data_IF_885114248419
#
_entry.id   IF_885114248419
#
_cell.length_a   1.000
_cell.length_b   1.000
_cell.length_c   1.000
_cell.angle_alpha   90.00
_cell.angle_beta   90.00
_cell.angle_gamma   90.00
#
_symmetry.space_group_name_H-M   'P 1'
#
loop_
_entity.id
_entity.type
_entity.pdbx_description
1 polymer ?
#
# COMPACT_ATOMS: atom_id res chain seq x y z
N UNK A 1 -14.11 -11.62 -8.90
CA UNK A 1 -13.59 -11.14 -7.83
C UNK A 1 -12.36 -11.53 -6.91
N UNK A 2 -11.32 -10.69 -6.65
CA UNK A 2 -10.07 -11.53 -6.27
C UNK A 2 -10.36 -12.08 -4.81
N UNK A 3 -11.13 -11.96 -4.37
CA UNK A 3 -11.71 -13.08 -2.85
C UNK A 3 -12.36 -14.10 -3.77
N UNK A 4 -12.52 -14.60 -4.34
CA UNK A 4 -13.37 -15.53 -4.46
C UNK A 4 -12.81 -17.07 -3.92
N UNK A 5 -11.60 -17.23 -3.49
CA UNK A 5 -11.01 -18.17 -2.31
C UNK A 5 -10.93 -18.06 -1.14
N UNK A 6 -11.64 -16.80 -0.57
CA UNK A 6 -11.43 -16.21 0.77
C UNK A 6 -12.70 -17.14 1.33
N UNK A 7 -12.82 -17.53 2.84
CA UNK A 7 -13.60 -18.25 3.46
C UNK A 7 -14.64 -17.23 3.99
N UNK A 8 -15.87 -17.58 3.53
CA UNK A 8 -16.62 -16.77 4.06
C UNK A 8 -17.19 -17.14 5.87
N UNK A 9 -17.15 -15.32 6.24
CA UNK A 9 -17.14 -14.85 7.85
C UNK A 9 -18.46 -14.22 7.63
N UNK A 10 -18.98 -14.53 9.03
CA UNK A 10 -19.77 -14.28 9.64
C UNK A 10 -19.86 -12.84 10.24
N UNK A 11 -20.89 -12.03 10.36
CA UNK A 11 -20.53 -10.49 10.89
C UNK A 11 -20.92 -10.46 12.18
N UNK A 12 -21.50 -11.01 12.72
CA UNK A 12 -21.67 -11.33 14.62
C UNK A 12 -21.33 -13.05 14.77
N UNK A 13 -20.83 -13.60 16.69
CA UNK A 13 -20.37 -14.96 16.37
C UNK A 13 -21.91 -15.97 16.17
N UNK A 14 -22.91 -15.57 16.37
CA UNK A 14 -24.40 -15.90 16.55
C UNK A 14 -24.84 -15.97 15.63
N UNK A 15 -25.00 -14.57 14.97
CA UNK A 15 -26.07 -14.14 13.81
C UNK A 15 -25.34 -13.59 12.81
N UNK A 16 -26.42 -13.54 11.93
CA UNK A 16 -26.53 -12.02 10.78
C UNK A 16 -25.56 -12.86 9.64
N UNK A 17 -25.63 -12.16 8.15
CA UNK A 17 -24.94 -12.45 6.92
C UNK A 17 -23.07 -13.06 6.91
N UNK A 18 -23.55 -14.45 5.65
CA UNK A 18 -22.35 -14.61 6.12
C UNK A 18 -21.29 -13.61 4.49
N UNK A 19 -20.39 -13.83 4.30
CA UNK A 19 -20.22 -12.89 2.81
C UNK A 19 -18.73 -13.33 2.71
N UNK A 20 -17.68 -13.14 1.74
CA UNK A 20 -16.47 -13.66 1.40
C UNK A 20 -15.60 -12.63 2.35
N UNK A 21 -14.20 -13.14 2.91
CA UNK A 21 -13.33 -12.09 4.01
C UNK A 21 -12.91 -11.19 2.32
N UNK A 22 -12.54 -10.13 2.86
CA UNK A 22 -11.67 -8.65 1.43
C UNK A 22 -10.65 -9.54 1.35
N UNK A 23 -9.48 -9.18 0.74
CA UNK A 23 -7.96 -9.90 0.23
C UNK A 23 -6.83 -9.22 1.65
N UNK A 24 -7.28 -8.21 1.91
CA UNK A 24 -6.73 -7.68 2.95
C UNK A 24 -5.20 -6.88 2.53
N UNK A 25 -4.59 -5.60 3.02
CA UNK A 25 -4.09 -4.45 2.19
C UNK A 25 -2.49 -5.73 2.50
N UNK A 26 -2.24 -6.25 3.45
CA UNK A 26 -0.91 -6.63 3.16
C UNK A 26 -0.87 -7.29 2.25
N UNK A 27 -2.12 -8.47 1.71
CA UNK A 27 -1.51 -9.79 1.15
C UNK A 27 -1.50 -8.99 -0.60
N UNK A 28 -2.08 -7.79 -0.64
CA UNK A 28 -2.12 -6.99 -1.45
C UNK A 28 -0.83 -6.83 -1.83
N UNK A 29 -0.07 -5.67 -1.34
CA UNK A 29 0.88 -5.43 -1.49
C UNK A 29 2.08 -6.06 -1.82
N UNK A 30 2.00 -7.15 -1.10
CA UNK A 30 3.16 -8.62 -1.51
C UNK A 30 3.19 -9.09 -2.62
N UNK A 31 1.41 -9.14 -2.98
CA UNK A 31 1.25 -9.67 -4.48
C UNK A 31 1.42 -8.82 -5.76
N UNK A 32 1.56 -7.30 -5.30
CA UNK A 32 2.01 -6.45 -6.63
C UNK A 32 3.52 -6.55 -6.69
N UNK A 33 3.67 -6.50 -5.40
CA UNK A 33 5.51 -6.73 -5.66
C UNK A 33 6.33 -8.14 -6.26
N UNK A 34 5.37 -9.06 -6.46
CA UNK A 34 5.67 -10.38 -6.44
C UNK A 34 4.90 -10.25 -8.42
N UNK A 35 3.93 -9.40 -8.63
CA UNK A 35 3.50 -9.14 -9.84
C UNK A 35 4.90 -8.49 -10.51
N UNK A 36 4.97 -7.37 -10.24
CA UNK A 36 5.93 -6.74 -10.63
C UNK A 36 7.14 -7.25 -10.84
N UNK A 37 7.87 -8.04 -10.28
CA UNK A 37 9.18 -8.72 -10.49
C UNK A 37 8.89 -10.39 -11.53
N UNK A 38 7.61 -10.55 -11.54
CA UNK A 38 7.39 -11.92 -12.19
C UNK A 38 7.80 -13.19 -11.24
N UNK A 39 8.16 -13.01 -10.16
CA UNK A 39 8.66 -13.82 -8.97
C UNK A 39 8.40 -14.23 -8.06
N UNK A 40 7.75 -15.59 -8.15
CA UNK A 40 8.96 -16.82 -8.70
C UNK A 40 8.67 -16.55 -10.08
N UNK A 41 9.60 -17.44 -10.62
CA UNK A 41 9.15 -17.89 -12.29
C UNK A 41 7.70 -18.62 -12.24
N UNK A 42 7.68 -19.44 -11.26
CA UNK A 42 6.33 -20.25 -11.63
C UNK A 42 5.51 -20.38 -9.88
N UNK A 43 4.50 -19.84 -9.99
CA UNK A 43 3.82 -19.59 -8.39
C UNK A 43 2.55 -20.62 -8.72
N UNK A 44 2.46 -21.70 -7.89
CA UNK A 44 1.20 -22.70 -8.21
C UNK A 44 0.33 -22.66 -6.54
N UNK A 45 -0.80 -22.47 -7.01
CA UNK A 45 -1.80 -22.74 -5.25
C UNK A 45 -2.77 -23.55 -5.82
N UNK A 46 -3.53 -24.06 -5.00
CA UNK A 46 -4.48 -25.46 -4.95
C UNK A 46 -5.03 -25.75 -6.74
N UNK A 47 -3.58 -25.94 -7.38
CA UNK A 47 -3.46 -26.37 -8.89
C UNK A 47 -3.46 -25.27 -9.74
N UNK A 48 -4.20 -24.08 -9.49
CA UNK A 48 -4.25 -23.23 -10.15
C UNK A 48 -2.49 -22.46 -10.45
N UNK A 49 -2.32 -21.87 -11.49
CA UNK A 49 -0.36 -21.79 -12.11
C UNK A 49 -1.52 -20.55 -12.02
N UNK A 50 -0.36 -19.56 -11.35
CA UNK A 50 -0.50 -18.04 -11.74
C UNK A 50 0.19 -17.61 -12.72
N UNK A 51 -0.91 -16.80 -13.74
CA UNK A 51 -0.29 -16.29 -15.14
C UNK A 51 0.33 -14.51 -14.22
N UNK A 52 1.77 -13.99 -14.53
CA UNK A 52 2.16 -12.73 -14.34
C UNK A 52 1.59 -12.14 -15.42
N UNK A 53 2.12 -12.37 -17.08
CA UNK A 53 1.69 -11.75 -17.91
C UNK A 53 0.04 -10.95 -17.76
N UNK A 54 -0.90 -12.22 -17.33
CA UNK A 54 -2.43 -11.74 -17.35
C UNK A 54 -2.52 -10.68 -15.96
N UNK A 55 -1.58 -10.78 -15.20
CA UNK A 55 -2.23 -9.80 -13.79
C UNK A 55 -1.50 -8.47 -14.69
N UNK A 56 -0.16 -8.42 -15.40
CA UNK A 56 0.44 -7.09 -15.40
C UNK A 56 -0.60 -6.53 -16.43
N UNK A 57 -1.16 -6.76 -17.48
CA UNK A 57 -2.41 -6.70 -18.18
C UNK A 57 -3.53 -6.16 -18.07
N UNK A 58 -4.01 -5.48 -16.55
CA UNK A 58 -5.13 -4.90 -15.98
C UNK A 58 -6.07 -6.38 -15.20
N UNK A 59 -5.45 -7.48 -15.40
CA UNK A 59 -6.27 -8.68 -14.64
C UNK A 59 -7.29 -9.04 -15.14
N UNK A 60 -8.89 -8.01 -15.62
CA UNK A 60 -9.85 -8.49 -16.22
C UNK A 60 -10.24 -9.78 -16.60
N UNK A 61 -9.14 -9.75 -17.39
CA UNK A 61 -9.28 -11.32 -18.28
C UNK A 61 -10.40 -12.45 -17.33
N UNK A 62 -10.38 -13.35 -18.19
CA UNK A 62 -10.66 -14.44 -16.81
C UNK A 62 -9.58 -15.43 -16.79
N UNK A 63 -8.55 -15.28 -17.23
CA UNK A 63 -7.11 -16.07 -16.63
C UNK A 63 -6.06 -15.34 -15.49
N UNK A 64 -6.58 -13.32 -15.80
CA UNK A 64 -5.79 -12.67 -14.60
C UNK A 64 -6.75 -12.59 -13.52
N UNK A 65 -8.10 -12.37 -13.35
CA UNK A 65 -9.28 -12.89 -12.04
C UNK A 65 -9.08 -13.68 -11.47
N UNK A 66 -8.24 -15.44 -12.27
CA UNK A 66 -8.15 -16.35 -11.62
C UNK A 66 -6.96 -16.47 -10.85
N UNK A 67 -5.85 -15.91 -11.98
CA UNK A 67 -4.68 -15.65 -10.89
C UNK A 67 -4.27 -14.72 -10.08
N UNK A 68 -4.89 -13.58 -9.92
CA UNK A 68 -5.19 -12.69 -8.55
C UNK A 68 -5.79 -13.46 -7.22
N UNK A 69 -6.48 -13.85 -7.86
CA UNK A 69 -7.13 -14.56 -6.77
C UNK A 69 -6.74 -15.55 -6.15
N UNK A 70 -6.41 -16.56 -6.82
CA UNK A 70 -5.12 -17.68 -6.45
C UNK A 70 -4.01 -16.99 -5.82
N UNK A 71 -3.07 -16.18 -6.08
CA UNK A 71 -1.93 -15.49 -5.88
C UNK A 71 -2.14 -14.21 -4.33
N UNK A 72 -3.18 -13.66 -4.50
CA UNK A 72 -3.81 -13.30 -3.24
C UNK A 72 -4.10 -14.38 -1.96
N UNK A 73 -5.30 -15.29 -2.32
CA UNK A 73 -5.56 -16.43 -1.35
C UNK A 73 -4.21 -17.06 -0.68
N UNK A 74 -3.06 -17.43 -2.13
CA UNK A 74 -2.06 -17.93 -1.40
C UNK A 74 -1.32 -16.94 -0.60
N UNK A 75 -0.68 -15.95 -0.74
CA UNK A 75 -0.15 -15.33 -0.12
C UNK A 75 -0.46 -14.71 1.27
N UNK A 76 -1.86 -14.75 1.69
CA UNK A 76 -2.95 -14.26 2.43
C UNK A 76 -2.54 -15.52 3.68
N UNK A 77 -2.51 -16.55 2.80
CA UNK A 77 -2.25 -17.84 3.87
C UNK A 77 -1.03 -17.96 4.33
N UNK A 78 0.04 -18.05 3.62
CA UNK A 78 1.34 -18.23 3.83
C UNK A 78 1.77 -17.15 4.68
N UNK A 79 1.12 -15.99 4.51
CA UNK A 79 1.10 -14.90 5.99
C UNK A 79 -0.21 -15.51 7.11
N UNK A 80 -0.23 -16.69 7.00
CA UNK A 80 -1.06 -17.10 8.50
C UNK A 80 -2.10 -15.29 8.68
N UNK A 81 -2.49 -14.92 7.80
CA UNK A 81 -3.55 -13.89 8.43
C UNK A 81 -4.74 -14.57 8.43
N UNK A 82 -5.35 -13.63 9.49
CA UNK A 82 -6.85 -13.38 10.18
C UNK A 82 -7.72 -12.75 9.79
N UNK A 83 -9.12 -13.72 8.98
CA UNK A 83 -9.96 -13.29 8.57
C UNK A 83 -11.19 -12.85 8.67
N UNK A 84 -11.35 -11.80 8.79
CA UNK A 84 -12.47 -10.84 9.54
C UNK A 84 -13.75 -10.68 8.53
N UNK A 85 -15.35 -10.75 8.90
CA UNK A 85 -16.52 -10.40 7.99
C UNK A 85 -15.75 -8.25 7.71
N UNK A 86 -15.55 -7.55 8.26
CA UNK A 86 -14.81 -6.53 7.82
C UNK A 86 -13.54 -6.40 6.98
N UNK A 87 -12.77 -7.27 7.22
CA UNK A 87 -11.39 -7.11 6.61
C UNK A 87 -10.53 -8.51 6.69
N UNK A 88 -9.36 -8.89 6.52
CA UNK A 88 -7.99 -9.22 6.97
C UNK A 88 -6.92 -8.55 6.96
N UNK A 89 -6.48 -9.24 8.35
CA UNK A 89 -5.53 -8.61 9.04
C UNK A 89 -4.05 -9.38 9.00
N UNK A 90 -2.88 -8.78 9.21
CA UNK A 90 -2.04 -9.80 8.77
C UNK A 90 -0.66 -8.71 9.40
N UNK A 91 -0.13 -9.56 10.55
CA UNK A 91 1.00 -8.79 11.05
C UNK A 91 2.10 -8.89 10.01
N UNK A 92 2.69 -7.56 10.70
CA UNK A 92 3.74 -7.21 9.86
C UNK A 92 5.41 -8.26 9.58
N UNK A 93 5.35 -8.76 11.21
CA UNK A 93 6.53 -10.22 10.90
C UNK A 93 6.15 -11.04 10.27
N UNK A 94 4.40 -11.54 10.31
CA UNK A 94 3.82 -13.00 9.10
C UNK A 94 4.37 -12.41 7.55
N UNK A 95 4.02 -11.16 7.67
CA UNK A 95 4.45 -10.54 6.12
C UNK A 95 5.93 -10.75 5.68
N UNK A 96 6.35 -10.00 6.33
CA UNK A 96 8.03 -10.25 6.36
C UNK A 96 8.85 -11.68 6.07
N UNK A 97 8.16 -12.16 7.20
CA UNK A 97 8.38 -14.22 6.97
C UNK A 97 8.01 -14.51 5.95
N UNK A 98 6.73 -14.04 5.57
CA UNK A 98 6.41 -14.77 4.12
C UNK A 98 7.55 -14.19 2.96
N UNK A 99 7.39 -13.44 2.75
CA UNK A 99 8.39 -12.17 1.92
C UNK A 99 9.34 -12.83 1.27
N UNK A 100 10.19 -13.72 2.82
CA UNK A 100 11.31 -14.12 2.96
C UNK A 100 11.33 -15.58 2.66
N UNK A 101 10.05 -16.50 2.56
CA UNK A 101 9.88 -17.49 2.27
C UNK A 101 9.54 -17.65 0.74
N UNK A 102 9.18 -16.56 0.09
CA UNK A 102 8.67 -16.22 -1.34
C UNK A 102 10.11 -15.85 -2.02
N UNK A 103 11.20 -16.17 -1.55
CA UNK A 103 12.40 -15.89 -1.82
C UNK A 103 12.99 -14.01 -2.21
N UNK A 104 12.28 -13.00 -1.35
CA UNK A 104 12.78 -11.50 -0.76
C UNK A 104 13.60 -11.73 0.07
N UNK A 105 14.52 -12.12 -0.02
CA UNK A 105 15.47 -11.66 0.93
C UNK A 105 15.98 -10.69 1.60
N UNK A 106 16.13 -10.62 2.96
CA UNK A 106 16.44 -9.92 4.03
C UNK A 106 15.19 -8.85 3.98
N UNK A 107 14.05 -9.40 3.98
CA UNK A 107 12.77 -8.67 4.41
C UNK A 107 12.48 -8.21 5.50
N UNK A 108 12.54 -6.92 5.55
CA UNK A 108 12.13 -6.39 7.22
C UNK A 108 11.62 -5.03 7.46
N UNK A 109 10.66 -4.71 8.15
CA UNK A 109 10.12 -3.80 8.78
C UNK A 109 11.61 -3.08 9.40
N UNK A 110 11.19 -1.29 8.70
CA UNK A 110 11.91 -0.23 9.19
C UNK A 110 11.21 0.84 9.80
N UNK A 111 11.47 2.13 10.90
CA UNK A 111 10.76 3.19 10.74
C UNK A 111 11.14 3.51 9.28
N UNK A 112 9.92 4.52 8.73
CA UNK A 112 9.99 5.57 7.92
C UNK A 112 10.71 6.54 7.46
N UNK A 113 11.21 6.40 6.61
CA UNK A 113 13.00 7.28 6.11
C UNK A 113 12.98 7.63 4.61
N UNK A 114 12.42 8.70 4.25
CA UNK A 114 12.37 9.10 3.16
C UNK A 114 13.99 8.53 1.75
N UNK A 115 14.64 9.01 2.57
CA UNK A 115 16.50 8.22 2.09
C UNK A 115 16.51 6.60 1.85
N UNK A 116 15.48 5.91 2.68
CA UNK A 116 15.40 4.73 2.43
C UNK A 116 14.51 4.38 1.57
N UNK A 117 13.29 4.94 1.51
CA UNK A 117 12.26 4.95 0.58
C UNK A 117 13.00 5.14 -0.53
N UNK A 118 13.70 6.22 -1.09
CA UNK A 118 14.48 6.82 -2.69
C UNK A 118 15.59 5.77 -2.94
N UNK A 119 16.54 5.00 -1.49
CA UNK A 119 17.12 3.88 -2.31
C UNK A 119 16.78 2.60 -2.82
N UNK A 120 15.63 2.26 -1.95
CA UNK A 120 14.72 1.31 -2.89
C UNK A 120 14.30 1.44 -4.09
N UNK A 121 13.62 2.51 -4.27
CA UNK A 121 13.05 2.87 -5.09
C UNK A 121 14.09 2.88 -6.77
N UNK A 122 15.15 3.43 -6.28
CA UNK A 122 16.70 3.58 -6.68
C UNK A 122 17.10 2.35 -7.75
N UNK A 123 16.73 1.04 -6.66
CA UNK A 123 16.89 0.10 -7.42
C UNK A 123 16.28 -0.73 -7.72
N UNK A 124 15.22 -0.26 -8.81
CA UNK A 124 13.74 -0.75 -8.83
C UNK A 124 13.17 -1.71 -7.96
N UNK A 125 12.91 -0.98 -7.02
CA UNK A 125 11.86 -2.23 -5.67
C UNK A 125 11.32 -1.36 -4.93
N UNK A 126 9.58 -1.30 -5.68
CA UNK A 126 8.63 -0.80 -5.01
C UNK A 126 8.52 -1.89 -3.69
N UNK A 127 8.36 -0.64 -2.63
CA UNK A 127 8.10 -1.04 -1.15
C UNK A 127 6.98 -0.95 -0.39
N UNK A 128 7.12 -1.72 0.49
CA UNK A 128 5.63 -1.68 1.44
C UNK A 128 5.64 -1.01 2.56
N UNK A 129 4.56 0.15 2.66
CA UNK A 129 4.70 0.83 3.98
C UNK A 129 3.08 0.60 4.96
N UNK A 130 3.02 0.67 6.06
CA UNK A 130 2.53 0.68 6.75
C UNK A 130 2.00 1.38 8.08
N UNK A 131 0.78 1.92 8.31
CA UNK A 131 0.49 2.74 9.06
C UNK A 131 -0.67 2.54 9.86
N UNK A 132 -0.29 3.16 10.77
CA UNK A 132 -2.08 3.48 12.03
C UNK A 132 -2.72 4.93 12.09
N UNK A 133 -3.45 5.38 11.64
CA UNK A 133 -4.26 6.69 11.56
C UNK A 133 -4.72 6.60 13.14
N UNK A 134 -3.89 7.62 13.50
CA UNK A 134 -4.23 7.87 15.27
C UNK A 134 -3.58 6.66 16.01
N UNK A 135 -4.09 6.06 17.22
CA UNK A 135 -3.74 4.64 17.99
C UNK A 135 -4.88 3.36 17.28
N UNK A 136 -5.68 3.93 16.45
CA UNK A 136 -6.41 3.19 16.31
C UNK A 136 -6.10 1.53 15.33
N UNK A 137 -5.54 0.61 15.86
CA UNK A 137 -4.98 -0.13 15.18
C UNK A 137 -6.23 -1.12 13.91
N UNK A 138 -7.47 -1.10 14.29
CA UNK A 138 -8.71 -2.08 13.20
C UNK A 138 -8.92 -0.84 12.34
N UNK A 139 -7.99 0.46 12.22
CA UNK A 139 -7.73 0.99 10.94
C UNK A 139 -6.80 1.01 10.55
N UNK A 140 -5.13 0.34 10.67
CA UNK A 140 -4.31 0.31 9.84
C UNK A 140 -4.29 -0.04 8.93
N UNK A 141 -3.47 0.23 8.03
CA UNK A 141 -3.57 0.21 6.50
C UNK A 141 -2.03 -0.02 5.83
N UNK A 142 -1.69 -0.88 4.80
CA UNK A 142 -0.39 -0.73 4.37
C UNK A 142 -0.56 -0.50 2.66
N UNK A 143 -0.35 -0.65 2.22
CA UNK A 143 -0.27 -0.07 0.28
C UNK A 143 1.51 0.21 0.06
N UNK A 144 1.28 0.06 -1.48
CA UNK A 144 2.64 0.15 -1.91
C UNK A 144 3.23 1.63 -2.16
N UNK A 145 4.64 1.77 -2.45
CA UNK A 145 5.44 3.01 -2.37
C UNK A 145 6.11 2.38 -4.24
N UNK A 146 6.70 2.91 -5.14
CA UNK A 146 6.66 2.63 -6.29
C UNK A 146 7.64 3.80 -6.70
N UNK A 147 7.01 5.08 -6.68
CA UNK A 147 8.06 6.16 -7.08
C UNK A 147 8.09 7.48 -5.80
N UNK A 148 9.24 8.04 -6.41
CA UNK A 148 9.12 9.43 -5.84
C UNK A 148 9.67 10.62 -6.53
N UNK A 149 9.64 11.58 -5.82
CA UNK A 149 9.83 13.27 -6.58
C UNK A 149 10.13 14.49 -5.48
N UNK A 150 10.57 15.55 -5.81
CA UNK A 150 11.20 16.47 -5.29
C UNK A 150 10.29 17.72 -6.30
N UNK A 151 9.06 18.19 -5.22
CA UNK A 151 8.52 18.64 -5.70
C UNK A 151 8.82 20.43 -5.07
N UNK A 152 9.19 21.46 -6.75
CA UNK A 152 9.60 22.79 -6.22
C UNK A 152 8.17 23.43 -5.89
N UNK A 153 8.24 24.10 -4.60
CA UNK A 153 7.24 24.82 -4.54
C UNK A 153 7.33 26.02 -3.65
N UNK A 154 6.39 26.92 -3.44
CA UNK A 154 6.38 28.42 -2.97
C UNK A 154 5.93 28.38 -1.59
N UNK A 155 6.59 28.94 -0.56
CA UNK A 155 6.40 29.43 0.75
C UNK A 155 5.84 30.86 0.96
N UNK A 156 4.59 30.93 1.32
CA UNK A 156 4.16 32.38 0.98
C UNK A 156 3.69 32.69 2.86
N UNK A 157 4.92 33.74 3.25
CA UNK A 157 4.54 33.84 5.03
C UNK A 157 3.99 35.21 5.05
N UNK A 158 2.44 35.39 5.52
CA UNK A 158 1.78 36.70 5.68
C UNK A 158 1.97 36.71 7.47
N UNK A 159 2.65 38.25 7.37
CA UNK A 159 2.79 38.49 8.73
C UNK A 159 1.89 40.21 9.21
N UNK A 160 0.99 39.39 10.21
CA UNK A 160 0.05 40.60 10.69
C UNK A 160 0.81 41.22 11.85
N UNK A 161 0.36 42.58 11.73
CA UNK A 161 0.85 43.69 13.08
C UNK A 161 -0.90 44.38 13.25
N UNK A 162 -0.72 44.00 14.71
CA UNK A 162 -2.59 44.71 14.87
C UNK A 162 -4.04 44.30 13.78
N UNK A 163 -3.65 42.85 13.40
CA UNK A 163 -4.33 42.35 12.27
C UNK A 163 -4.56 43.16 11.16
N UNK A 164 -3.02 43.70 10.67
CA UNK A 164 -3.59 44.76 9.33
C UNK A 164 -1.90 43.48 8.59
N UNK A 165 -2.56 43.24 7.46
CA UNK A 165 -0.72 42.72 6.79
C UNK A 165 -0.25 43.93 6.59
N UNK A 166 0.92 43.25 7.61
CA UNK A 166 2.13 44.44 7.09
C UNK A 166 3.25 43.50 5.96
N UNK A 167 3.44 42.27 5.53
CA UNK A 167 4.89 41.57 5.06
C UNK A 167 3.64 40.29 4.39
N UNK A 168 4.63 40.18 2.66
CA UNK A 168 4.34 39.19 2.25
C UNK A 168 5.86 38.43 1.99
N UNK A 169 6.05 37.44 2.50
CA UNK A 169 7.41 36.68 2.08
C UNK A 169 7.15 35.67 1.20
N UNK A 170 7.38 35.60 -0.31
CA UNK A 170 7.54 34.61 -0.84
C UNK A 170 8.85 33.71 -0.86
N UNK A 171 9.17 32.43 -0.12
CA UNK A 171 10.49 31.76 -0.23
C UNK A 171 10.30 30.40 -1.49
N UNK A 172 11.18 30.16 -2.28
CA UNK A 172 11.27 28.75 -2.72
C UNK A 172 11.50 27.94 -1.88
N UNK A 173 11.00 26.95 -1.92
CA UNK A 173 10.73 25.66 -1.31
C UNK A 173 10.92 24.05 -1.57
N UNK A 174 11.31 23.38 -1.32
CA UNK A 174 11.17 21.96 -1.71
C UNK A 174 10.29 21.25 -0.99
N UNK A 175 9.79 19.53 -1.95
CA UNK A 175 8.54 19.33 -0.76
C UNK A 175 8.98 17.23 -1.67
N UNK A 176 9.63 16.78 -0.69
CA UNK A 176 9.87 15.21 -0.94
C UNK A 176 8.85 14.50 -1.05
N UNK A 177 8.45 13.80 -2.17
CA UNK A 177 6.94 12.96 -2.30
C UNK A 177 7.20 11.99 -3.27
N UNK A 178 6.17 10.79 -2.87
CA UNK A 178 6.38 9.18 -2.71
C UNK A 178 4.87 9.14 -3.24
N UNK A 179 5.23 8.44 -4.53
CA UNK A 179 3.82 7.78 -5.10
C UNK A 179 3.21 6.72 -3.99
N UNK A 180 2.15 6.73 -4.04
CA UNK A 180 1.53 5.52 -3.07
C UNK A 180 0.20 4.86 -3.63
N UNK A 181 0.43 3.61 -3.89
CA UNK A 181 -0.68 2.47 -4.34
C UNK A 181 -1.48 1.73 -3.30
N UNK A 182 -2.49 2.67 -2.93
CA UNK A 182 -2.86 2.31 -1.49
C UNK A 182 -4.23 0.66 -1.75
N UNK A 183 -4.15 0.67 -2.72
CA UNK A 183 -4.80 -0.85 -3.33
C UNK A 183 -6.46 -0.57 -3.50
N UNK A 184 -7.08 0.43 -3.94
CA UNK A 184 -8.34 0.80 -3.40
C UNK A 184 -9.34 1.61 -4.86
N UNK A 185 -8.18 -0.06 -6.02
CA UNK A 185 -8.85 0.11 -7.67
C UNK A 185 -8.65 1.56 -8.08
N UNK A 186 -7.12 2.03 -7.85
CA UNK A 186 -6.90 3.29 -8.14
C UNK A 186 -7.39 4.59 -7.06
N UNK A 187 -8.33 4.65 -6.34
CA UNK A 187 -8.83 5.40 -5.34
C UNK A 187 -7.71 5.81 -4.82
N UNK A 188 -7.51 6.99 -4.33
CA UNK A 188 -6.40 7.53 -3.49
C UNK A 188 -5.31 7.68 -4.14
N UNK A 189 -4.58 7.18 -4.85
CA UNK A 189 -3.54 6.98 -5.68
C UNK A 189 -2.69 8.17 -6.00
N UNK A 190 -1.54 8.30 -5.84
CA UNK A 190 -1.05 9.70 -6.54
C UNK A 190 0.28 9.97 -5.42
N UNK A 191 0.66 10.69 -5.21
CA UNK A 191 2.05 11.74 -4.79
C UNK A 191 1.42 12.41 -3.88
N UNK A 192 2.25 11.88 -2.31
CA UNK A 192 2.16 12.70 -1.27
C UNK A 192 2.98 12.85 -0.62
N UNK A 193 3.01 14.02 0.24
CA UNK A 193 4.25 14.56 0.74
C UNK A 193 4.50 13.42 1.67
N UNK A 194 6.11 12.84 1.66
CA UNK A 194 6.92 12.17 2.78
C UNK A 194 6.68 11.92 3.92
N UNK A 195 5.78 11.07 4.42
CA UNK A 195 6.24 10.85 5.88
C UNK A 195 4.86 11.08 6.39
N UNK A 196 3.99 12.01 5.93
CA UNK A 196 2.95 12.73 6.29
C UNK A 196 1.55 11.99 5.90
N UNK A 197 1.40 11.51 4.59
CA UNK A 197 0.51 10.55 4.64
C UNK A 197 -0.87 10.90 4.69
N UNK A 198 -1.50 12.18 4.86
CA UNK A 198 -2.91 12.56 4.73
C UNK A 198 -3.04 12.79 3.39
N UNK A 199 -4.87 11.88 3.87
CA UNK A 199 -5.33 11.29 2.33
C UNK A 199 -5.78 12.51 1.20
N UNK A 200 -6.44 13.58 2.24
CA UNK A 200 -6.77 15.12 2.00
C UNK A 200 -6.23 15.94 1.54
N UNK A 201 -4.79 15.75 2.03
CA UNK A 201 -4.13 17.15 2.08
C UNK A 201 -4.19 18.03 0.62
N UNK A 202 -3.94 19.09 0.78
CA UNK A 202 -3.90 19.99 -0.79
C UNK A 202 -2.11 20.09 -1.30
N UNK A 203 -1.40 19.35 -1.11
CA UNK A 203 -0.25 19.57 -1.10
C UNK A 203 -0.16 17.84 -2.16
N UNK A 204 -1.58 16.80 -2.27
CA UNK A 204 -1.67 15.74 -2.96
C UNK A 204 -1.90 15.99 -4.42
N UNK A 205 -1.17 14.95 -5.03
CA UNK A 205 -1.12 14.92 -6.29
C UNK A 205 -1.87 13.40 -6.85
N UNK A 206 -2.97 13.58 -7.13
CA UNK A 206 -3.39 12.37 -7.32
C UNK A 206 -3.68 11.96 -8.78
N UNK A 207 -3.59 10.80 -8.58
CA UNK A 207 -3.42 10.23 -10.02
C UNK A 207 -4.68 10.42 -11.03
N UNK A 208 -5.98 10.21 -10.18
CA UNK A 208 -6.98 10.65 -10.86
C UNK A 208 -7.44 12.33 -9.92
N UNK A 209 -7.48 12.78 -11.23
CA UNK A 209 -8.21 14.66 -11.24
C UNK A 209 -9.38 14.83 -10.17
N UNK A 210 -10.32 13.29 -10.54
CA UNK A 210 -11.62 13.63 -10.01
C UNK A 210 -11.75 13.31 -8.45
N UNK A 211 -10.76 12.91 -7.41
CA UNK A 211 -10.29 12.06 -6.31
C UNK A 211 -10.27 13.32 -5.21
N UNK A 212 -10.90 13.20 -4.13
CA UNK A 212 -11.02 14.49 -2.89
C UNK A 212 -10.13 13.93 -2.07
N UNK A 213 -9.83 12.54 -2.05
CA UNK A 213 -8.89 11.95 -0.99
C UNK A 213 -9.79 11.75 0.03
N UNK A 214 -9.58 10.74 1.25
CA UNK A 214 -10.24 10.67 2.39
C UNK A 214 -10.03 11.65 3.30
N UNK A 215 -10.95 11.54 4.65
CA UNK A 215 -10.62 12.33 5.41
C UNK A 215 -10.14 11.22 6.23
N UNK A 216 -8.92 11.31 6.92
CA UNK A 216 -7.98 9.88 7.20
C UNK A 216 -6.02 10.50 6.83
N UNK A 217 -5.68 10.61 8.23
CA UNK A 217 -3.89 10.36 8.18
C UNK A 217 -3.36 9.39 8.86
N UNK A 218 -2.77 8.66 7.97
CA UNK A 218 -1.80 7.53 8.52
C UNK A 218 -0.29 8.13 9.45
N UNK A 219 -0.56 8.37 10.42
CA UNK A 219 0.77 9.39 10.98
C UNK A 219 1.15 8.68 12.36
N UNK A 220 1.01 7.10 12.57
CA UNK A 220 1.68 6.71 13.76
C UNK A 220 1.81 5.32 13.23
N UNK A 221 3.19 5.03 14.02
CA UNK A 221 3.82 3.34 13.47
C UNK A 221 4.34 3.46 11.82
N UNK A 222 4.39 4.53 11.73
CA UNK A 222 4.92 4.65 9.72
C UNK A 222 6.19 3.54 9.70
N UNK A 223 6.10 2.69 9.48
CA UNK A 223 6.99 1.48 8.92
C UNK A 223 7.10 1.54 7.25
N UNK A 224 8.02 0.50 6.82
CA UNK A 224 8.52 0.34 5.53
C UNK A 224 8.51 -1.14 5.79
N UNK A 225 8.33 -1.95 4.46
CA UNK A 225 8.61 -3.28 4.64
C UNK A 225 10.08 -3.41 3.19
N UNK A 226 11.71 -3.39 3.47
CA UNK A 226 12.04 -3.46 2.48
C UNK A 226 12.90 -4.95 2.35
N UNK A 227 13.04 -5.13 1.43
CA UNK A 227 13.98 -6.53 0.59
C UNK A 227 14.98 -6.54 -0.18
N UNK A 228 15.62 -7.19 -0.72
CA UNK A 228 16.40 -7.32 -1.60
C UNK A 228 15.72 -7.85 -2.94
N UNK A 229 16.29 -7.21 -4.02
CA UNK A 229 15.65 -7.53 -5.20
C UNK A 229 15.79 -9.09 -5.82
N UNK A 230 14.65 -9.88 -5.92
CA UNK A 230 14.67 -11.29 -6.53
C UNK A 230 15.81 -11.59 -7.35
N UNK A 231 15.75 -12.43 -8.23
CA UNK A 231 16.88 -13.09 -8.82
C UNK A 231 15.94 -14.11 -9.86
#
# INVERSE_FOLDING_TARGET
MYDDLYPRRRRYLLFGHRKKAPAGCFPLAISKIMTHFEYPNSFTYNGYRVNWSALKNGYTSTTGAQSAAALLRAVSAGCDSWYFYAGTFTFPGKATSYMKFAGYDNARSYNYKYSRVVGMLDKGCPLIVYAIPGINIFRSHSWNIDGYKIKAREIITKKYVGGVLKEVINKPDTCEMVHCDFGWKGLCNGYYVSGIFKLNSSDVEFDNPYDKGKNTKYNTLVKIVTYDKPR
#
